data_IF_413072299285
#
_entry.id   IF_413072299285
#
_cell.length_a   1.000
_cell.length_b   1.000
_cell.length_c   1.000
_cell.angle_alpha   90.00
_cell.angle_beta   90.00
_cell.angle_gamma   90.00
#
_symmetry.space_group_name_H-M   'P 1'
#
loop_
_entity.id
_entity.type
_entity.pdbx_description
1 polymer ?
#
# COMPACT_ATOMS: atom_id res chain seq x y z
N UNK A 1 7.75 -32.87 -8.05
CA UNK A 1 6.85 -32.05 -7.22
C UNK A 1 8.37 -32.26 -6.04
N UNK A 2 9.23 -30.84 -5.80
CA UNK A 2 9.20 -29.92 -4.53
C UNK A 2 8.12 -29.77 -4.51
N UNK A 3 7.79 -30.12 -2.84
CA UNK A 3 6.06 -30.24 -2.62
C UNK A 3 5.70 -28.68 -2.17
N UNK A 4 4.43 -28.34 -2.70
CA UNK A 4 3.75 -27.48 -2.59
C UNK A 4 3.15 -28.11 -1.09
N UNK A 5 3.39 -27.83 -0.09
CA UNK A 5 3.32 -28.22 1.18
C UNK A 5 1.93 -27.23 1.46
N UNK A 6 0.86 -27.58 2.75
CA UNK A 6 0.19 -26.75 3.61
C UNK A 6 1.03 -25.58 4.58
N UNK A 7 1.39 -24.47 4.83
CA UNK A 7 1.72 -24.00 5.46
C UNK A 7 1.07 -24.19 7.23
N UNK A 8 1.81 -24.26 8.51
CA UNK A 8 1.20 -24.66 9.39
C UNK A 8 -0.72 -24.25 9.87
N UNK A 9 -1.02 -22.70 9.16
CA UNK A 9 -1.65 -22.21 9.21
C UNK A 9 -2.37 -21.90 8.35
N UNK A 10 -3.69 -21.31 7.80
CA UNK A 10 -4.65 -20.65 7.10
C UNK A 10 -4.73 -19.12 7.41
N UNK A 11 -4.98 -18.25 6.39
CA UNK A 11 -5.65 -17.26 6.40
C UNK A 11 -6.90 -17.26 6.12
N UNK A 12 -8.08 -16.16 6.58
CA UNK A 12 -9.02 -16.10 5.90
C UNK A 12 -9.60 -14.89 5.86
N UNK A 13 -10.55 -14.47 5.39
CA UNK A 13 -11.19 -12.99 5.07
C UNK A 13 -12.53 -13.22 5.35
N UNK A 14 -13.45 -12.87 6.21
CA UNK A 14 -14.50 -12.26 5.88
C UNK A 14 -15.81 -10.98 6.64
N UNK A 15 -16.88 -10.65 5.38
CA UNK A 15 -17.25 -9.87 5.71
C UNK A 15 -17.66 -9.34 6.97
N UNK A 16 -17.94 -8.02 7.49
CA UNK A 16 -18.05 -7.84 9.16
C UNK A 16 -19.20 -8.27 9.51
N UNK A 17 -20.79 -8.52 8.72
CA UNK A 17 -21.69 -8.83 8.96
C UNK A 17 -22.23 -9.79 7.99
N UNK A 18 -22.96 -10.92 8.77
CA UNK A 18 -23.76 -12.35 7.88
C UNK A 18 -24.72 -11.97 6.71
N UNK A 19 -25.26 -13.17 6.13
CA UNK A 19 -25.57 -12.74 4.99
C UNK A 19 -26.97 -12.42 5.32
N UNK A 20 -27.87 -13.18 6.89
CA UNK A 20 -28.25 -13.51 7.24
C UNK A 20 -29.02 -11.73 7.53
N UNK A 21 -27.88 -10.84 7.90
CA UNK A 21 -27.98 -9.47 8.27
C UNK A 21 -28.36 -8.56 7.10
N UNK A 22 -28.41 -9.00 5.81
CA UNK A 22 -28.50 -8.53 4.68
C UNK A 22 -29.51 -9.22 4.32
N UNK A 23 -30.43 -10.29 4.38
CA UNK A 23 -31.61 -10.53 4.17
C UNK A 23 -32.62 -10.59 4.95
N UNK A 24 -32.25 -9.55 6.60
CA UNK A 24 -33.15 -8.98 7.66
C UNK A 24 -33.48 -7.70 7.32
N UNK A 25 -32.17 -6.86 6.56
CA UNK A 25 -32.25 -5.63 5.81
C UNK A 25 -33.25 -5.67 4.64
N UNK A 26 -33.10 -6.35 3.52
CA UNK A 26 -34.38 -6.83 2.37
C UNK A 26 -35.42 -6.53 2.65
N UNK A 27 -35.51 -7.65 4.43
CA UNK A 27 -37.30 -7.85 4.50
C UNK A 27 -38.01 -6.26 5.00
N UNK A 28 -36.70 -5.90 5.84
CA UNK A 28 -37.03 -4.46 6.17
C UNK A 28 -37.81 -3.66 4.92
N UNK A 29 -36.76 -3.33 4.03
CA UNK A 29 -36.93 -2.68 2.54
C UNK A 29 -38.42 -2.60 2.28
N UNK A 30 -38.46 -4.37 2.27
CA UNK A 30 -39.61 -4.61 1.91
C UNK A 30 -41.31 -4.19 2.09
N UNK A 31 -40.96 -4.62 3.45
CA UNK A 31 -41.97 -3.72 4.45
C UNK A 31 -42.32 -2.49 5.10
N UNK A 32 -40.87 -1.44 5.42
CA UNK A 32 -41.12 -0.44 5.45
C UNK A 32 -41.09 0.57 4.27
N UNK A 33 -39.86 0.03 3.51
CA UNK A 33 -39.34 0.95 2.33
C UNK A 33 -38.08 0.94 2.72
N UNK A 34 -37.52 1.48 1.83
CA UNK A 34 -35.99 1.95 1.94
C UNK A 34 -35.17 2.76 2.63
N UNK A 35 -35.85 3.88 2.70
CA UNK A 35 -35.24 5.03 3.57
C UNK A 35 -35.67 4.42 4.98
N UNK A 36 -36.37 4.09 6.17
CA UNK A 36 -36.65 3.85 7.08
C UNK A 36 -35.28 2.73 7.63
N UNK A 37 -35.59 1.66 6.31
CA UNK A 37 -35.00 0.41 6.93
C UNK A 37 -33.07 0.78 6.76
N UNK A 38 -33.20 1.49 6.27
CA UNK A 38 -31.49 1.71 5.81
C UNK A 38 -31.28 2.91 6.90
N UNK A 39 -32.19 3.45 7.42
CA UNK A 39 -31.84 4.44 8.59
C UNK A 39 -31.58 3.57 9.32
N UNK A 40 -32.41 3.27 9.96
CA UNK A 40 -32.58 2.04 11.16
C UNK A 40 -31.44 1.03 11.10
N UNK A 41 -30.82 0.66 9.86
CA UNK A 41 -29.64 -0.22 9.96
C UNK A 41 -28.45 0.67 10.27
N UNK A 42 -27.87 2.40 9.33
CA UNK A 42 -26.88 2.74 9.65
C UNK A 42 -27.11 3.51 10.85
N UNK A 43 -28.08 3.46 11.98
CA UNK A 43 -28.07 4.27 13.27
C UNK A 43 -27.03 2.85 14.09
N UNK A 44 -26.92 1.60 13.68
CA UNK A 44 -26.21 1.01 14.76
C UNK A 44 -24.56 1.58 14.54
N UNK A 45 -24.45 1.67 16.23
CA UNK A 45 -22.90 2.12 16.16
C UNK A 45 -21.72 1.97 15.42
N UNK A 46 -21.41 0.08 15.35
CA UNK A 46 -20.51 -0.59 14.38
C UNK A 46 -20.90 -0.15 13.25
N UNK A 47 -21.83 -0.20 12.67
CA UNK A 47 -22.20 0.23 10.93
C UNK A 47 -21.93 1.64 10.82
N UNK A 48 -22.19 2.53 11.36
CA UNK A 48 -22.29 3.72 11.61
C UNK A 48 -20.22 4.44 11.37
N UNK A 49 -19.75 3.47 12.14
CA UNK A 49 -18.38 3.71 12.28
C UNK A 49 -17.96 3.03 11.30
N UNK A 50 -18.20 1.94 10.67
CA UNK A 50 -17.66 1.15 9.68
C UNK A 50 -17.67 2.19 8.51
N UNK A 51 -18.74 3.01 8.27
CA UNK A 51 -19.49 3.59 7.08
C UNK A 51 -18.64 4.58 6.84
N UNK A 52 -18.08 5.57 8.67
CA UNK A 52 -17.52 6.68 8.42
C UNK A 52 -16.09 6.78 8.16
N UNK A 53 -15.23 5.25 8.32
CA UNK A 53 -14.09 5.10 8.49
C UNK A 53 -14.13 4.56 6.62
N UNK A 54 -14.81 4.01 5.85
CA UNK A 54 -14.98 3.60 4.60
C UNK A 54 -15.09 5.04 3.83
N UNK A 55 -15.91 6.11 4.29
CA UNK A 55 -16.74 6.99 3.59
C UNK A 55 -17.46 7.62 3.80
N UNK A 56 -16.13 8.74 5.04
CA UNK A 56 -16.60 9.53 6.05
C UNK A 56 -17.60 11.18 4.90
N UNK A 57 -17.04 11.15 3.84
CA UNK A 57 -18.25 12.37 2.72
C UNK A 57 -19.66 11.46 2.84
N UNK A 58 -19.72 10.08 2.70
CA UNK A 58 -20.88 9.74 2.69
C UNK A 58 -21.78 9.43 3.93
N UNK A 59 -21.06 9.03 5.07
CA UNK A 59 -21.68 9.35 6.50
C UNK A 59 -22.25 10.66 6.89
N UNK A 60 -21.16 11.56 6.23
CA UNK A 60 -22.07 12.97 6.64
C UNK A 60 -23.36 13.45 5.89
N UNK A 61 -23.29 12.91 4.74
CA UNK A 61 -24.43 12.92 4.10
C UNK A 61 -25.63 11.94 4.39
N UNK A 62 -25.33 10.88 4.70
CA UNK A 62 -26.37 10.08 5.66
C UNK A 62 -27.04 10.77 7.28
N UNK A 63 -25.83 11.33 7.56
CA UNK A 63 -26.23 12.26 8.83
C UNK A 63 -27.77 13.01 8.71
N UNK A 64 -27.25 13.91 7.76
CA UNK A 64 -28.03 15.28 7.15
C UNK A 64 -29.09 14.90 7.02
N UNK A 65 -29.21 13.71 5.83
CA UNK A 65 -30.85 13.29 5.56
C UNK A 65 -31.12 12.62 6.42
N UNK A 66 -30.44 11.87 7.53
CA UNK A 66 -31.50 10.82 8.45
C UNK A 66 -31.94 11.83 9.71
N UNK A 67 -31.46 13.06 9.72
CA UNK A 67 -32.09 13.84 10.16
C UNK A 67 -33.01 15.42 9.71
N UNK A 68 -32.87 15.31 8.82
CA UNK A 68 -33.46 16.58 7.99
C UNK A 68 -34.29 16.37 6.77
N UNK A 69 -33.31 15.04 6.14
CA UNK A 69 -34.30 14.92 5.20
C UNK A 69 -33.60 15.00 4.05
N UNK A 70 -34.24 14.88 2.74
CA UNK A 70 -33.63 15.69 1.57
C UNK A 70 -35.02 15.59 0.53
N UNK A 71 -35.21 17.35 0.22
CA UNK A 71 -36.15 17.09 -0.77
C UNK A 71 -36.36 16.73 -2.28
N UNK A 72 -35.15 17.10 -3.03
CA UNK A 72 -34.99 15.99 -4.30
C UNK A 72 -34.90 14.89 -4.05
N UNK A 73 -35.70 14.00 -4.90
CA UNK A 73 -36.46 12.54 -5.03
C UNK A 73 -35.11 12.03 -5.57
N UNK A 74 -34.27 12.37 -6.86
CA UNK A 74 -33.42 11.77 -7.11
C UNK A 74 -32.19 11.47 -6.33
N UNK A 75 -31.53 13.00 -5.38
CA UNK A 75 -31.08 12.58 -4.57
C UNK A 75 -30.76 11.55 -3.19
N UNK A 76 -31.93 11.84 -2.99
CA UNK A 76 -32.52 10.83 -2.16
C UNK A 76 -32.08 9.44 -2.65
N UNK A 77 -32.92 9.03 -3.55
CA UNK A 77 -32.21 7.74 -4.41
C UNK A 77 -31.26 7.52 -4.67
N UNK A 78 -30.30 8.58 -5.17
CA UNK A 78 -28.71 8.02 -5.53
C UNK A 78 -27.90 7.63 -3.59
N UNK A 79 -28.78 8.51 -2.88
CA UNK A 79 -28.09 7.92 -1.42
C UNK A 79 -28.60 7.06 -0.74
N UNK A 80 -29.75 6.11 -0.53
CA UNK A 80 -30.12 5.23 -1.08
C UNK A 80 -29.72 3.68 -1.31
N UNK A 81 -29.51 3.99 -2.95
CA UNK A 81 -28.58 3.01 -3.66
C UNK A 81 -27.20 3.01 -3.11
N UNK A 82 -26.43 4.32 -2.62
CA UNK A 82 -25.39 4.41 -2.23
C UNK A 82 -24.92 3.50 -0.59
N UNK A 83 -26.25 3.93 0.03
CA UNK A 83 -26.11 3.08 1.59
C UNK A 83 -26.42 1.40 1.01
N UNK A 84 -27.32 0.82 0.71
CA UNK A 84 -27.34 -0.35 0.17
C UNK A 84 -26.37 -1.18 -0.49
N UNK A 85 -25.46 -0.20 -1.23
CA UNK A 85 -24.35 -1.11 -1.71
C UNK A 85 -22.74 -1.00 -0.69
N UNK A 86 -23.14 -0.03 0.86
CA UNK A 86 -21.99 -0.34 1.34
C UNK A 86 -22.64 -1.25 2.22
N UNK A 87 -23.92 -1.37 2.65
CA UNK A 87 -24.54 -2.71 3.40
C UNK A 87 -23.84 -4.04 3.08
N UNK A 88 -24.18 -4.08 1.38
CA UNK A 88 -23.99 -5.14 0.60
C UNK A 88 -22.60 -5.83 0.68
N UNK A 89 -21.26 -4.45 0.65
CA UNK A 89 -20.23 -4.34 1.39
C UNK A 89 -20.04 -5.29 2.23
N UNK A 90 -20.53 -4.64 3.44
CA UNK A 90 -20.42 -5.44 5.06
C UNK A 90 -21.21 -6.79 4.99
N UNK A 91 -21.89 -7.25 4.42
CA UNK A 91 -22.61 -8.72 4.63
C UNK A 91 -21.88 -9.93 3.35
N UNK A 92 -21.80 -9.59 2.24
CA UNK A 92 -21.49 -10.25 1.00
C UNK A 92 -19.09 -9.93 0.56
N UNK A 93 -18.90 -9.18 0.74
CA UNK A 93 -17.45 -9.09 0.26
C UNK A 93 -16.29 -9.18 1.25
N UNK A 94 -15.60 -10.23 1.28
CA UNK A 94 -14.62 -10.42 1.91
C UNK A 94 -13.24 -9.70 1.78
N UNK A 95 -13.18 -8.60 1.05
CA UNK A 95 -12.00 -7.86 0.74
C UNK A 95 -11.46 -7.04 2.09
N UNK A 96 -10.77 -7.14 2.40
CA UNK A 96 -10.35 -6.83 4.02
C UNK A 96 -10.18 -4.42 3.48
N UNK A 97 -11.27 -4.06 4.07
CA UNK A 97 -10.54 -2.52 4.12
C UNK A 97 -11.67 -1.63 5.09
N UNK A 98 -10.47 -1.14 6.00
CA UNK A 98 -11.60 -0.48 7.24
C UNK A 98 -12.25 -1.48 8.31
N UNK A 99 -13.78 -1.28 8.44
CA UNK A 99 -14.37 -2.72 9.09
C UNK A 99 -15.11 -3.31 8.44
N UNK A 100 -15.13 -3.13 7.55
CA UNK A 100 -15.97 -3.60 6.34
C UNK A 100 -15.72 -5.20 6.36
N UNK A 101 -14.69 -5.82 6.00
CA UNK A 101 -14.19 -7.20 6.38
C UNK A 101 -12.97 -7.10 6.97
N UNK A 102 -12.97 -8.32 8.06
CA UNK A 102 -11.90 -8.30 9.17
C UNK A 102 -11.02 -9.83 8.46
N UNK A 103 -9.83 -9.67 8.75
CA UNK A 103 -8.64 -10.70 8.67
C UNK A 103 -8.87 -11.78 10.09
N UNK A 104 -8.45 -13.16 9.43
CA UNK A 104 -8.02 -13.52 10.83
C UNK A 104 -7.11 -15.29 10.10
N UNK A 105 -6.87 -15.87 11.11
CA UNK A 105 -6.08 -17.46 11.02
C UNK A 105 -6.47 -18.38 11.95
N UNK A 106 -6.44 -19.86 10.89
CA UNK A 106 -7.34 -20.49 11.30
C UNK A 106 -5.89 -22.11 11.15
N UNK A 107 -6.48 -23.27 11.93
CA UNK A 107 -5.14 -24.02 11.62
C UNK A 107 -5.83 -25.35 10.80
N UNK A 108 -4.96 -26.13 10.26
CA UNK A 108 -5.56 -27.49 9.64
C UNK A 108 -5.52 -28.26 10.57
N UNK A 109 -7.16 -29.47 10.25
CA UNK A 109 -7.27 -30.48 11.43
C UNK A 109 -7.65 -31.48 10.38
N UNK A 110 -7.37 -32.75 10.95
CA UNK A 110 -7.76 -34.16 10.11
C UNK A 110 -9.25 -34.34 10.27
N UNK A 111 -10.18 -33.80 11.43
CA UNK A 111 -11.52 -33.97 11.40
C UNK A 111 -12.07 -33.30 10.50
N UNK A 112 -13.40 -33.08 10.59
CA UNK A 112 -14.33 -31.90 10.04
C UNK A 112 -14.55 -30.58 9.86
N UNK A 113 -14.79 -29.73 8.73
CA UNK A 113 -14.46 -28.57 8.63
C UNK A 113 -15.15 -27.60 10.08
N UNK A 114 -15.06 -27.14 10.71
CA UNK A 114 -15.38 -26.30 11.93
C UNK A 114 -14.95 -25.08 11.85
N UNK A 115 -15.80 -24.12 11.85
CA UNK A 115 -15.52 -22.49 11.47
C UNK A 115 -17.02 -21.65 11.99
N UNK A 116 -16.41 -21.42 13.16
CA UNK A 116 -17.39 -20.32 13.77
C UNK A 116 -16.81 -19.13 14.54
N UNK A 117 -17.58 -18.05 13.51
CA UNK A 117 -16.94 -16.79 13.98
C UNK A 117 -17.47 -15.80 15.17
N UNK A 118 -16.49 -14.75 15.64
CA UNK A 118 -17.24 -14.26 16.84
C UNK A 118 -17.97 -13.52 16.61
N UNK A 119 -19.09 -12.86 17.10
CA UNK A 119 -20.09 -11.63 16.98
C UNK A 119 -18.89 -10.60 15.87
N UNK A 120 -19.70 -9.60 15.20
CA UNK A 120 -19.36 -8.20 14.94
C UNK A 120 -18.58 -7.97 16.34
N UNK A 121 -18.98 -7.63 17.39
CA UNK A 121 -18.53 -6.93 18.22
C UNK A 121 -17.62 -7.86 19.28
N UNK A 122 -16.86 -8.05 18.69
CA UNK A 122 -15.50 -8.80 18.87
C UNK A 122 -14.20 -8.60 17.97
N UNK A 123 -14.75 -7.46 16.74
CA UNK A 123 -13.91 -7.61 15.42
C UNK A 123 -13.09 -6.40 16.58
N UNK A 124 -11.51 -6.82 15.98
CA UNK A 124 -10.58 -6.13 16.54
C UNK A 124 -10.13 -5.19 15.58
N UNK A 125 -9.82 -3.46 15.75
CA UNK A 125 -9.62 -2.69 15.44
C UNK A 125 -8.18 -2.34 15.45
N UNK A 126 -7.06 -2.23 13.88
CA UNK A 126 -5.56 -1.57 14.27
C UNK A 126 -5.82 -0.37 13.08
N UNK A 127 -5.38 0.54 14.47
CA UNK A 127 -5.27 2.11 13.17
C UNK A 127 -4.17 2.73 13.63
N UNK A 128 -3.56 2.91 12.01
CA UNK A 128 -2.25 3.82 12.06
C UNK A 128 -2.82 5.28 11.67
N UNK A 129 -1.76 5.69 11.71
CA UNK A 129 -1.90 7.49 10.47
C UNK A 129 -1.32 6.71 9.56
N UNK A 130 -1.89 7.40 8.48
CA UNK A 130 -1.49 7.23 7.02
C UNK A 130 -0.24 7.95 6.55
N UNK A 131 0.23 6.71 5.84
CA UNK A 131 1.58 7.06 5.03
C UNK A 131 2.08 8.27 4.72
N UNK A 132 1.07 8.69 3.87
CA UNK A 132 1.58 9.96 3.02
C UNK A 132 1.21 11.46 4.38
N UNK A 133 -0.09 11.06 5.21
CA UNK A 133 -0.16 12.35 6.15
C UNK A 133 0.93 12.69 7.11
N UNK A 134 1.90 11.31 7.70
CA UNK A 134 2.84 11.36 8.73
C UNK A 134 4.02 12.37 8.12
N UNK A 135 4.19 11.31 6.34
CA UNK A 135 5.06 12.11 5.96
C UNK A 135 5.15 13.25 5.47
N UNK A 136 3.91 13.62 5.25
CA UNK A 136 3.73 15.43 4.73
C UNK A 136 3.49 15.94 5.88
N UNK A 137 3.54 15.42 7.63
CA UNK A 137 3.57 16.12 8.67
C UNK A 137 4.67 16.44 8.86
N UNK A 138 6.12 15.64 8.49
CA UNK A 138 7.55 15.61 8.56
C UNK A 138 8.52 16.48 7.85
N UNK A 139 7.64 16.89 6.70
CA UNK A 139 7.86 18.04 6.19
C UNK A 139 7.49 19.40 6.90
N UNK A 140 6.20 19.78 6.88
CA UNK A 140 5.59 20.97 7.70
C UNK A 140 6.64 21.25 9.11
N UNK A 141 6.98 20.08 9.60
CA UNK A 141 7.81 20.16 10.94
C UNK A 141 9.03 21.10 10.63
N UNK A 142 9.73 20.54 9.52
CA UNK A 142 11.27 20.95 9.25
C UNK A 142 11.18 21.89 7.95
N UNK A 143 10.01 22.59 7.87
CA UNK A 143 10.01 23.67 7.42
C UNK A 143 9.84 25.15 8.95
N UNK A 144 8.47 24.65 9.18
CA UNK A 144 8.33 25.54 10.44
C UNK A 144 8.92 25.67 11.18
N UNK A 145 10.09 24.89 11.49
CA UNK A 145 11.20 24.71 13.15
C UNK A 145 12.18 23.99 12.12
N UNK A 146 13.12 25.30 11.55
CA UNK A 146 14.35 25.01 10.73
C UNK A 146 15.24 24.41 11.56
N UNK A 147 15.60 25.08 12.81
CA UNK A 147 16.13 24.23 14.05
C UNK A 147 16.55 23.04 14.39
N UNK A 148 15.17 22.47 13.82
CA UNK A 148 15.33 20.64 13.63
C UNK A 148 16.61 20.33 13.34
N UNK A 149 16.63 20.89 12.17
CA UNK A 149 17.36 20.09 10.73
C UNK A 149 19.02 19.89 11.46
N UNK A 150 19.46 20.41 12.18
CA UNK A 150 20.61 20.82 13.48
C UNK A 150 20.90 19.85 14.00
N UNK A 151 19.65 18.73 14.85
CA UNK A 151 19.42 18.07 15.95
C UNK A 151 18.78 16.38 15.32
N UNK A 152 19.07 16.39 14.31
CA UNK A 152 18.17 15.26 13.32
C UNK A 152 19.80 14.02 12.77
N UNK A 153 19.43 13.05 12.97
CA UNK A 153 19.92 12.13 12.18
C UNK A 153 19.90 12.24 10.75
N UNK A 154 20.44 12.31 9.77
CA UNK A 154 21.16 11.70 8.23
C UNK A 154 21.43 10.53 7.83
N UNK A 155 20.57 10.01 6.34
CA UNK A 155 21.46 9.18 6.03
C UNK A 155 21.28 9.47 4.73
N UNK A 156 22.56 8.55 3.99
CA UNK A 156 22.75 9.02 2.63
C UNK A 156 21.70 8.28 1.88
N UNK A 157 21.36 8.75 0.84
CA UNK A 157 20.27 8.66 -0.57
C UNK A 157 20.41 7.40 -0.67
N UNK A 158 19.28 5.69 -0.19
CA UNK A 158 19.74 4.96 -0.42
C UNK A 158 19.80 4.23 -2.33
N UNK A 159 19.46 5.38 -2.80
CA UNK A 159 19.44 5.16 -4.50
C UNK A 159 20.58 5.74 -4.89
N UNK A 160 21.76 5.84 -4.47
CA UNK A 160 23.18 6.40 -4.85
C UNK A 160 24.25 5.55 -4.75
N UNK A 161 24.42 5.95 -6.14
CA UNK A 161 25.85 5.81 -6.33
C UNK A 161 26.78 6.11 -6.76
N UNK A 162 28.49 5.77 -7.16
CA UNK A 162 29.12 5.98 -8.10
C UNK A 162 29.44 6.05 -9.18
N UNK A 163 29.65 7.12 -10.06
CA UNK A 163 29.62 6.42 -11.65
C UNK A 163 31.22 7.44 -11.89
N UNK A 164 32.73 6.89 -11.85
CA UNK A 164 33.95 8.04 -12.66
C UNK A 164 34.04 8.87 -12.17
N UNK A 165 33.55 10.40 -11.87
CA UNK A 165 33.90 11.52 -10.97
C UNK A 165 32.75 12.16 -11.05
N UNK A 166 31.93 11.56 -10.93
CA UNK A 166 30.27 11.54 -10.06
C UNK A 166 29.21 10.64 -9.02
N UNK A 167 28.55 11.34 -8.52
CA UNK A 167 27.64 10.00 -8.14
C UNK A 167 26.46 10.66 -8.33
N UNK A 168 25.26 10.01 -8.87
CA UNK A 168 24.05 9.54 -9.16
C UNK A 168 23.21 9.00 -8.32
N UNK A 169 21.94 9.42 -8.04
CA UNK A 169 20.51 9.22 -7.06
C UNK A 169 19.54 9.56 -7.52
N UNK A 170 18.54 9.01 -7.31
CA UNK A 170 17.19 9.36 -7.47
C UNK A 170 16.74 10.37 -6.81
N UNK A 171 16.45 11.73 -6.83
CA UNK A 171 15.08 12.51 -5.99
C UNK A 171 14.44 12.83 -6.22
N UNK A 172 13.42 13.57 -5.62
CA UNK A 172 11.82 13.63 -6.10
C UNK A 172 11.44 14.86 -5.54
N UNK A 173 10.18 15.32 -6.57
CA UNK A 173 10.03 16.68 -6.51
C UNK A 173 8.24 16.44 -6.14
N UNK A 174 7.64 16.84 -5.02
CA UNK A 174 6.22 16.57 -4.44
C UNK A 174 5.64 17.62 -5.61
N UNK A 175 4.71 17.23 -6.33
CA UNK A 175 3.42 17.99 -7.20
C UNK A 175 2.17 17.53 -6.29
N UNK A 176 1.00 18.26 -6.03
CA UNK A 176 0.13 18.47 -5.58
C UNK A 176 -0.83 16.84 -5.35
N UNK A 177 -0.30 15.91 -6.07
CA UNK A 177 -0.75 14.66 -5.59
C UNK A 177 0.30 13.91 -5.91
N UNK A 178 1.40 13.85 -6.16
CA UNK A 178 2.25 12.76 -6.85
C UNK A 178 4.04 13.63 -6.18
N UNK A 179 4.31 12.09 -6.15
CA UNK A 179 6.09 12.32 -5.94
C UNK A 179 6.45 12.24 -7.26
N UNK A 180 6.95 13.24 -7.89
CA UNK A 180 7.88 12.87 -9.42
C UNK A 180 9.25 12.79 -9.32
N UNK A 181 10.00 11.70 -9.33
CA UNK A 181 11.08 11.30 -9.42
C UNK A 181 11.49 11.40 -10.53
N UNK A 182 12.89 11.94 -10.24
CA UNK A 182 14.14 12.08 -11.17
C UNK A 182 15.44 11.84 -10.99
N UNK A 183 16.25 11.41 -12.10
CA UNK A 183 17.59 11.20 -12.04
C UNK A 183 18.57 12.37 -12.00
N UNK A 184 19.33 12.50 -10.64
CA UNK A 184 20.32 13.35 -10.16
C UNK A 184 21.69 13.14 -10.71
N UNK A 185 22.58 13.69 -11.12
CA UNK A 185 23.99 13.43 -11.35
C UNK A 185 24.62 14.89 -10.53
N UNK A 186 25.99 14.47 -9.24
CA UNK A 186 26.42 15.33 -9.13
C UNK A 186 27.92 15.37 -9.00
N UNK A 187 28.79 16.59 -8.97
CA UNK A 187 29.95 16.14 -9.13
C UNK A 187 31.11 15.20 -8.01
N UNK A 188 31.51 14.60 -8.04
CA UNK A 188 32.38 13.97 -7.26
C UNK A 188 33.42 14.83 -6.48
N UNK A 189 33.64 14.81 -4.79
CA UNK A 189 34.69 15.68 -4.42
C UNK A 189 34.76 14.48 -3.11
N UNK A 190 36.34 14.97 -2.92
CA UNK A 190 36.98 13.70 -1.35
C UNK A 190 35.97 13.94 -0.26
N UNK A 191 35.40 15.28 0.25
CA UNK A 191 34.98 15.70 1.09
C UNK A 191 33.16 15.13 0.97
N UNK A 192 32.76 15.13 -0.06
CA UNK A 192 31.38 14.98 -0.28
C UNK A 192 31.45 12.75 -0.09
N UNK A 193 32.59 12.25 -0.56
CA UNK A 193 32.56 10.93 -0.61
C UNK A 193 32.54 10.57 0.41
N UNK A 194 33.50 11.05 1.94
CA UNK A 194 33.64 10.62 3.09
C UNK A 194 31.85 11.01 3.69
N UNK A 195 31.09 12.59 3.64
CA UNK A 195 30.02 12.48 4.26
C UNK A 195 28.85 11.28 3.40
N UNK A 196 28.94 11.29 2.24
CA UNK A 196 27.95 9.67 1.93
C UNK A 196 28.33 8.82 2.91
N UNK A 197 29.51 7.82 3.06
CA UNK A 197 29.88 6.89 3.59
C UNK A 197 29.75 7.02 5.24
N UNK A 198 29.79 8.06 5.50
CA UNK A 198 30.13 8.52 7.17
C UNK A 198 28.28 8.29 7.69
N UNK A 199 27.32 8.93 6.28
CA UNK A 199 26.19 8.56 6.80
C UNK A 199 25.27 7.21 6.33
N UNK A 200 25.90 6.97 5.57
CA UNK A 200 25.45 5.28 5.41
C UNK A 200 24.65 4.51 6.50
N UNK A 201 25.30 4.51 7.62
CA UNK A 201 24.40 4.34 9.36
C UNK A 201 23.59 5.47 9.57
N UNK A 202 23.90 6.29 8.96
CA UNK A 202 23.19 7.65 9.68
C UNK A 202 23.92 8.54 10.38
N UNK A 203 24.15 9.42 10.50
CA UNK A 203 24.88 10.16 11.45
C UNK A 203 24.17 11.85 11.66
N UNK A 204 24.70 12.07 12.76
CA UNK A 204 23.93 13.32 13.69
C UNK A 204 24.27 14.82 12.74
N UNK A 205 23.48 15.69 12.57
CA UNK A 205 23.63 17.08 11.63
C UNK A 205 24.96 17.63 12.13
N UNK A 206 25.28 17.97 13.47
CA UNK A 206 26.70 18.11 13.97
C UNK A 206 27.65 17.48 13.80
N UNK A 207 27.79 16.14 14.06
CA UNK A 207 28.54 15.45 13.42
C UNK A 207 29.31 15.35 11.76
N UNK A 208 28.34 16.00 11.16
CA UNK A 208 28.36 16.02 9.42
C UNK A 208 28.97 17.17 9.75
N UNK A 209 28.44 18.19 10.40
CA UNK A 209 29.39 19.48 10.09
C UNK A 209 30.74 19.57 10.76
N UNK A 210 31.11 18.80 11.83
CA UNK A 210 32.12 18.67 12.45
C UNK A 210 33.55 17.79 11.07
N UNK A 211 32.65 17.09 10.54
CA UNK A 211 33.10 15.95 9.75
C UNK A 211 33.89 17.28 8.62
N UNK A 212 32.43 18.01 8.01
CA UNK A 212 33.04 18.95 6.84
C UNK A 212 34.18 20.41 7.21
N UNK A 213 34.11 20.33 8.53
CA UNK A 213 35.45 20.91 9.16
C UNK A 213 36.51 20.79 9.58
N UNK A 214 36.67 19.44 8.76
CA UNK A 214 37.95 18.47 8.61
C UNK A 214 38.93 18.89 7.53
N UNK A 215 38.31 19.34 6.69
CA UNK A 215 38.91 19.82 5.58
C UNK A 215 39.06 21.95 5.03
N UNK A 216 39.71 22.25 6.55
CA UNK A 216 39.54 23.70 6.86
C UNK A 216 38.96 24.46 6.09
N UNK A 217 37.69 24.29 6.14
CA UNK A 217 36.52 25.42 5.47
C UNK A 217 35.93 25.86 6.74
N UNK A 218 35.07 27.17 6.45
CA UNK A 218 34.12 27.81 7.91
C UNK A 218 33.40 26.93 8.07
N UNK A 219 33.07 27.27 9.10
CA UNK A 219 31.64 27.04 10.34
C UNK A 219 30.43 27.30 9.21
N UNK A 220 30.01 28.66 8.80
CA UNK A 220 29.33 28.87 7.85
C UNK A 220 29.31 28.04 6.37
N UNK A 221 30.49 28.18 5.91
CA UNK A 221 30.51 27.19 4.59
C UNK A 221 29.66 25.72 4.81
N UNK A 222 30.46 24.71 6.37
CA UNK A 222 30.39 23.67 6.02
C UNK A 222 28.60 23.63 6.43
N UNK A 223 27.98 24.16 7.41
CA UNK A 223 26.38 24.60 7.26
C UNK A 223 25.75 24.59 6.43
N UNK A 224 26.34 25.75 5.39
CA UNK A 224 25.72 25.96 3.95
C UNK A 224 25.62 24.67 3.07
N UNK A 225 26.90 23.89 3.16
CA UNK A 225 27.14 23.09 2.61
C UNK A 225 26.33 21.77 2.69
N UNK A 226 25.82 21.32 3.82
CA UNK A 226 25.27 20.47 4.90
C UNK A 226 23.48 20.57 4.63
N UNK A 227 23.35 21.81 4.57
CA UNK A 227 21.84 22.38 3.63
C UNK A 227 21.70 21.42 2.66
N UNK A 228 22.53 21.96 1.67
CA UNK A 228 22.82 21.64 0.28
C UNK A 228 22.38 20.21 0.19
N UNK A 229 23.24 19.33 0.84
CA UNK A 229 22.85 17.92 0.64
C UNK A 229 21.38 17.21 0.97
N UNK A 230 20.81 18.22 1.71
CA UNK A 230 19.63 17.69 2.10
C UNK A 230 18.34 18.24 1.38
N UNK A 231 18.96 19.63 0.73
CA UNK A 231 17.62 20.09 -0.07
C UNK A 231 17.82 19.65 -1.11
N UNK A 232 19.28 19.08 -2.12
CA UNK A 232 19.10 18.41 -2.94
C UNK A 232 18.78 16.30 -2.89
N UNK A 233 18.49 16.10 -1.64
CA UNK A 233 18.25 15.12 -1.19
C UNK A 233 19.60 14.13 -1.27
N UNK A 234 20.56 14.61 -1.16
CA UNK A 234 21.85 13.40 -1.42
C UNK A 234 21.80 12.93 0.26
N UNK A 235 21.46 13.59 1.15
CA UNK A 235 21.23 13.24 2.92
C UNK A 235 19.76 13.26 2.81
N UNK A 236 19.17 12.10 2.99
CA UNK A 236 17.78 11.93 3.57
C UNK A 236 17.44 12.28 4.99
N UNK A 237 16.36 12.74 5.51
CA UNK A 237 16.59 13.20 7.29
C UNK A 237 15.97 11.55 7.58
N UNK A 238 16.32 11.75 9.14
CA UNK A 238 15.11 11.05 9.82
C UNK A 238 13.67 11.85 10.02
N UNK A 239 13.05 11.55 10.65
CA UNK A 239 11.48 11.77 10.33
C UNK A 239 10.84 11.56 9.07
N UNK A 240 11.42 11.60 8.01
CA UNK A 240 10.94 10.53 6.87
C UNK A 240 10.80 8.98 6.96
N UNK A 241 9.43 8.75 7.00
CA UNK A 241 9.16 7.22 7.17
C UNK A 241 9.53 6.07 6.11
N UNK A 242 10.40 5.29 6.98
CA UNK A 242 11.22 3.91 6.49
C UNK A 242 10.12 2.64 6.32
N UNK A 243 9.99 2.04 5.14
CA UNK A 243 9.07 0.98 4.68
C UNK A 243 10.30 -0.16 5.53
N UNK A 244 9.55 -1.04 6.93
CA UNK A 244 9.92 -2.15 6.89
C UNK A 244 10.30 -1.94 8.28
N UNK A 245 10.73 -0.64 9.00
CA UNK A 245 10.61 -0.14 10.31
C UNK A 245 9.98 0.03 11.05
N UNK A 246 8.03 -1.30 11.07
CA UNK A 246 7.42 -0.63 11.96
C UNK A 246 5.94 0.39 10.97
N UNK A 247 5.04 0.88 12.28
CA UNK A 247 4.29 1.67 11.78
C UNK A 247 5.26 3.03 11.85
N UNK A 248 4.70 4.11 10.62
CA UNK A 248 5.60 5.20 10.67
C UNK A 248 5.19 6.29 11.31
N UNK A 249 3.86 6.50 12.30
CA UNK A 249 3.58 7.28 12.82
C UNK A 249 4.39 7.16 14.18
N UNK A 250 4.64 5.45 14.44
CA UNK A 250 5.42 5.05 15.66
C UNK A 250 6.90 5.64 15.71
N UNK A 251 8.01 5.26 14.37
CA UNK A 251 8.80 6.05 13.96
C UNK A 251 8.97 7.37 14.49
N UNK A 252 8.32 8.13 13.74
CA UNK A 252 8.53 9.94 13.87
C UNK A 252 7.88 10.18 15.65
N UNK A 253 7.39 9.17 16.46
CA UNK A 253 7.12 9.46 17.41
C UNK A 253 8.05 9.10 18.20
N UNK A 254 9.04 8.36 18.37
CA UNK A 254 9.82 8.05 19.24
C UNK A 254 10.72 8.66 18.77
N UNK A 255 11.21 9.20 17.46
CA UNK A 255 12.49 10.43 17.73
C UNK A 255 11.69 11.72 18.46
N UNK A 256 10.54 12.36 18.25
CA UNK A 256 10.00 12.93 18.30
C UNK A 256 10.18 13.36 19.94
N UNK A 257 9.71 12.35 21.00
CA UNK A 257 9.73 12.23 21.89
C UNK A 257 11.19 11.38 22.60
N UNK A 258 11.78 10.44 22.35
CA UNK A 258 13.13 10.54 22.88
C UNK A 258 14.34 10.43 22.78
N UNK A 259 14.18 11.76 21.43
CA UNK A 259 15.72 12.49 21.47
C UNK A 259 16.26 13.29 21.93
N UNK A 260 16.99 13.70 22.92
CA UNK A 260 17.09 14.28 23.75
C UNK A 260 17.53 16.10 23.69
N UNK A 261 17.70 15.75 22.31
CA UNK A 261 18.87 17.46 21.79
C UNK A 261 17.29 18.18 21.40
N UNK A 262 16.28 17.39 20.91
CA UNK A 262 14.69 17.64 20.45
C UNK A 262 14.10 17.81 22.01
N UNK A 263 14.46 17.83 23.41
CA UNK A 263 13.67 18.22 24.18
C UNK A 263 13.95 19.49 24.86
N UNK A 264 15.13 19.58 24.42
CA UNK A 264 15.83 20.93 24.61
C UNK A 264 15.20 22.44 24.03
N UNK A 265 14.24 22.01 22.81
CA UNK A 265 14.00 23.27 22.37
C UNK A 265 12.32 23.67 22.42
N UNK A 266 12.49 24.91 22.93
CA UNK A 266 10.91 24.92 23.17
C UNK A 266 10.47 24.97 22.38
N UNK A 267 10.64 25.63 20.85
CA UNK A 267 9.78 26.20 19.70
C UNK A 267 8.71 24.50 19.73
N UNK A 268 9.29 23.38 19.69
CA UNK A 268 8.99 22.26 19.52
C UNK A 268 7.63 21.29 20.84
N UNK A 269 7.82 22.50 21.26
CA UNK A 269 6.81 21.61 22.98
C UNK A 269 5.16 21.51 22.19
N UNK A 270 4.95 22.21 21.52
CA UNK A 270 3.47 22.13 21.04
C UNK A 270 2.94 21.00 19.85
N UNK A 271 4.12 20.48 19.05
CA UNK A 271 4.33 19.61 18.17
C UNK A 271 4.87 18.28 19.07
N UNK A 272 5.26 17.99 19.87
CA UNK A 272 5.53 16.99 21.15
C UNK A 272 4.77 17.00 21.86
N UNK A 273 3.64 17.59 21.75
CA UNK A 273 2.06 17.85 22.85
C UNK A 273 0.86 16.99 21.48
N UNK A 274 1.43 17.39 20.50
CA UNK A 274 0.47 16.41 19.49
C UNK A 274 0.59 15.50 19.21
N UNK A 275 1.84 14.94 19.03
CA UNK A 275 2.41 13.52 18.80
C UNK A 275 2.05 12.53 20.37
N UNK A 276 2.17 13.57 21.35
CA UNK A 276 1.88 12.49 22.68
C UNK A 276 0.26 12.53 22.58
N UNK A 277 -0.55 13.34 22.21
CA UNK A 277 -2.18 13.43 22.37
C UNK A 277 -3.02 12.37 21.29
N UNK A 278 -2.03 12.41 20.28
CA UNK A 278 -2.46 11.63 18.77
C UNK A 278 -1.71 9.95 19.51
N UNK A 279 -1.08 9.49 20.35
CA UNK A 279 -0.36 8.44 20.79
C UNK A 279 -1.38 7.98 21.38
N UNK A 280 -1.70 8.56 22.76
CA UNK A 280 -3.03 8.29 23.59
C UNK A 280 -4.26 8.21 22.97
N UNK A 281 -4.68 9.13 22.11
CA UNK A 281 -5.83 9.00 20.79
C UNK A 281 -6.40 7.47 20.00
N UNK A 282 -4.59 7.08 19.31
CA UNK A 282 -4.93 6.10 18.96
C UNK A 282 -5.06 4.23 20.17
N UNK A 283 -4.20 4.92 21.07
CA UNK A 283 -4.17 4.04 22.08
C UNK A 283 -5.81 3.89 23.06
N UNK A 284 -6.65 4.63 23.18
CA UNK A 284 -7.86 4.77 23.19
C UNK A 284 -9.29 4.80 22.50
N UNK A 285 -8.92 4.78 21.29
CA UNK A 285 -9.66 4.42 20.27
C UNK A 285 -10.00 2.14 20.13
N UNK A 286 -10.51 1.78 21.56
CA UNK A 286 -10.70 0.75 21.72
C UNK A 286 -11.45 0.05 20.70
N UNK A 287 -11.14 -1.78 20.40
CA UNK A 287 -12.25 -2.40 19.53
C UNK A 287 -13.69 -2.08 20.54
N UNK A 288 -14.48 -1.28 19.25
CA UNK A 288 -16.06 -1.22 19.49
C UNK A 288 -16.16 0.51 20.41
N UNK A 289 -16.42 1.45 19.27
CA UNK A 289 -16.70 2.54 19.88
C UNK A 289 -18.10 2.41 20.62
N UNK A 290 -18.23 2.59 21.97
CA UNK A 290 -19.92 2.31 21.98
C UNK A 290 -20.65 3.43 21.42
N UNK A 291 -20.38 4.53 21.49
CA UNK A 291 -21.04 5.26 21.09
C UNK A 291 -21.22 6.11 19.62
N UNK A 292 -22.12 6.57 18.74
CA UNK A 292 -22.58 6.80 17.65
C UNK A 292 -22.26 8.28 17.48
N UNK A 293 -22.48 8.89 18.15
CA UNK A 293 -21.68 10.73 18.40
C UNK A 293 -20.07 10.80 18.37
N UNK A 294 -19.48 10.01 19.03
CA UNK A 294 -18.43 10.24 19.65
C UNK A 294 -17.38 9.76 18.72
N UNK A 295 -17.47 8.99 18.02
CA UNK A 295 -16.50 7.95 16.95
C UNK A 295 -15.95 9.10 16.10
N UNK A 296 -16.52 9.73 15.33
CA UNK A 296 -16.38 11.18 14.63
C UNK A 296 -15.30 11.69 15.49
N UNK A 297 -15.97 13.02 16.48
CA UNK A 297 -14.55 13.14 17.08
C UNK A 297 -13.56 12.46 17.69
N UNK A 298 -13.59 11.00 17.93
CA UNK A 298 -12.68 10.12 18.51
C UNK A 298 -12.05 10.31 17.23
N UNK A 299 -12.11 10.05 15.98
CA UNK A 299 -11.27 10.14 14.66
C UNK A 299 -10.06 11.34 14.19
N UNK A 300 -11.39 12.49 14.86
CA UNK A 300 -10.27 14.04 14.77
C UNK A 300 -9.69 14.12 15.12
N UNK A 301 -9.25 13.75 16.68
CA UNK A 301 -8.52 13.80 17.46
C UNK A 301 -7.21 12.82 17.24
N UNK A 302 -7.44 11.96 15.82
CA UNK A 302 -5.89 11.40 15.28
C UNK A 302 -5.16 12.50 14.20
N UNK A 303 -5.93 13.50 14.09
CA UNK A 303 -5.09 14.94 12.92
C UNK A 303 -4.29 15.80 14.47
N UNK A 304 -3.01 16.14 13.38
CA UNK A 304 -2.44 17.00 13.62
C UNK A 304 -3.63 18.17 13.63
N UNK A 305 -3.52 19.50 14.85
CA UNK A 305 -4.53 20.59 15.36
C UNK A 305 -3.86 22.00 14.47
N UNK A 306 -2.67 21.93 14.66
CA UNK A 306 -1.78 22.52 14.83
C UNK A 306 -0.67 22.32 13.78
N UNK A 307 -0.43 21.30 13.25
CA UNK A 307 0.01 21.24 11.71
C UNK A 307 -0.64 21.22 10.41
N UNK A 308 -0.54 21.51 9.41
CA UNK A 308 -1.53 21.53 8.44
C UNK A 308 -0.42 21.06 7.49
N UNK A 309 -0.95 19.54 6.88
CA UNK A 309 0.26 18.73 5.94
C UNK A 309 0.34 20.03 4.02
N UNK A 310 1.66 20.07 3.79
CA UNK A 310 1.96 20.87 3.11
C UNK A 310 1.10 20.37 1.96
N UNK A 311 1.04 19.21 1.53
CA UNK A 311 -0.18 19.12 0.65
C UNK A 311 -1.35 18.59 0.83
N UNK A 312 -2.64 18.63 0.47
CA UNK A 312 -3.18 17.85 0.95
C UNK A 312 -4.44 16.51 0.76
N UNK A 313 -3.47 15.56 2.09
CA UNK A 313 -3.75 14.20 1.76
C UNK A 313 -5.47 13.99 1.62
N UNK A 314 -5.51 13.05 0.86
CA UNK A 314 -6.99 12.38 1.22
C UNK A 314 -7.36 11.80 2.36
N UNK A 315 -6.29 10.97 3.17
CA UNK A 315 -6.31 10.23 4.13
C UNK A 315 -5.54 10.55 5.20
N UNK A 316 -5.84 10.29 6.43
CA UNK A 316 -5.02 10.86 7.47
C UNK A 316 -4.82 9.52 8.25
N UNK A 317 -5.64 8.75 8.54
CA UNK A 317 -4.94 7.44 8.98
C UNK A 317 -6.08 5.66 8.08
N UNK A 318 -5.44 5.11 8.08
CA UNK A 318 -5.32 3.82 7.99
C UNK A 318 -6.30 2.65 9.09
N UNK A 319 -7.09 2.06 8.94
CA UNK A 319 -7.82 1.34 9.83
C UNK A 319 -8.13 -0.02 9.08
N UNK A 320 -7.11 -1.37 9.78
CA UNK A 320 -7.73 -2.46 9.14
C UNK A 320 -8.09 -3.06 10.40
N UNK A 321 -8.96 -4.18 9.97
CA UNK A 321 -9.98 -4.98 11.06
C UNK A 321 -9.13 -6.80 10.75
N UNK A 322 -8.89 -6.78 12.09
CA UNK A 322 -8.91 -8.52 12.60
C UNK A 322 -10.24 -9.27 12.96
N UNK A 323 -10.54 -10.11 12.86
CA UNK A 323 -12.12 -11.14 12.95
C UNK A 323 -11.63 -12.32 13.87
N UNK A 324 -11.11 -12.54 15.27
CA UNK A 324 -11.29 -13.69 15.46
C UNK A 324 -12.50 -14.93 15.20
N UNK A 325 -12.14 -16.01 15.16
CA UNK A 325 -12.98 -16.55 15.58
C UNK A 325 -12.85 -17.70 16.47
N UNK A 326 -13.97 -18.07 17.37
CA UNK A 326 -14.21 -19.48 18.00
C UNK A 326 -13.07 -20.36 17.52
N UNK A 327 -13.98 -21.04 16.94
CA UNK A 327 -12.82 -22.48 15.98
C UNK A 327 -12.75 -21.85 14.45
N UNK A 328 -11.68 -22.23 13.96
CA UNK A 328 -11.34 -21.66 12.63
C UNK A 328 -10.03 -23.18 12.47
N UNK A 329 -11.07 -24.17 11.98
CA UNK A 329 -10.47 -25.45 11.99
C UNK A 329 -10.93 -25.73 9.99
N UNK A 330 -9.85 -26.11 9.01
CA UNK A 330 -10.41 -26.87 7.97
C UNK A 330 -9.59 -28.34 8.04
N UNK A 331 -10.50 -29.02 7.27
CA UNK A 331 -9.60 -30.24 6.76
C UNK A 331 -8.78 -30.65 6.09
N UNK A 332 -7.23 -30.99 6.56
CA UNK A 332 -6.31 -31.14 5.60
C UNK A 332 -6.43 -31.52 4.62
N UNK A 333 -7.44 -32.35 3.68
CA UNK A 333 -7.36 -33.29 2.61
C UNK A 333 -8.46 -31.59 2.06
N UNK A 334 -8.15 -30.39 2.24
CA UNK A 334 -8.56 -29.53 1.44
C UNK A 334 -6.77 -29.29 0.78
N UNK A 335 -5.98 -29.70 0.72
CA UNK A 335 -4.68 -29.21 0.76
C UNK A 335 -4.38 -30.50 -0.61
N UNK A 336 -4.94 -31.62 -0.70
CA UNK A 336 -5.04 -32.59 -2.09
C UNK A 336 -5.92 -32.18 -3.19
N UNK A 337 -6.85 -31.31 -3.21
CA UNK A 337 -8.22 -30.56 -3.72
C UNK A 337 -6.76 -29.21 -4.13
N UNK A 338 -6.25 -28.17 -3.81
CA UNK A 338 -5.66 -27.40 -3.81
C UNK A 338 -4.69 -27.95 -4.81
N UNK A 339 -4.35 -28.94 -4.39
CA UNK A 339 -2.98 -29.31 -5.25
C UNK A 339 -3.32 -29.39 -6.85
N UNK A 340 -4.53 -30.05 -6.85
CA UNK A 340 -4.80 -30.47 -8.26
C UNK A 340 -5.73 -29.77 -9.34
N UNK A 341 -5.94 -28.31 -8.06
CA UNK A 341 -6.17 -27.11 -8.72
C UNK A 341 -4.79 -26.52 -9.58
N UNK A 342 -4.11 -26.64 -8.53
CA UNK A 342 -2.64 -25.85 -8.86
C UNK A 342 -2.02 -26.18 -9.95
N UNK A 343 -2.35 -27.92 -10.05
CA UNK A 343 -1.73 -28.44 -11.51
C UNK A 343 -2.71 -28.46 -12.82
N UNK A 344 -4.15 -28.28 -12.49
CA UNK A 344 -4.81 -27.30 -13.53
C UNK A 344 -3.93 -26.40 -14.11
N UNK A 345 -4.39 -25.20 -12.96
CA UNK A 345 -3.84 -23.46 -13.45
C UNK A 345 -2.22 -23.73 -13.91
N UNK A 346 -1.32 -24.85 -13.45
CA UNK A 346 -0.07 -24.99 -14.15
C UNK A 346 -0.45 -25.19 -16.29
N UNK A 347 -1.16 -26.45 -15.89
CA UNK A 347 -1.54 -26.62 -17.38
C UNK A 347 -2.76 -25.37 -18.10
N UNK A 348 -3.28 -24.49 -17.41
CA UNK A 348 -4.11 -23.62 -18.36
C UNK A 348 -2.70 -22.00 -18.40
N UNK A 349 -2.12 -21.88 -17.66
CA UNK A 349 -1.59 -20.96 -17.78
C UNK A 349 -0.06 -20.97 -18.30
N UNK A 350 0.49 -19.74 -19.23
CA UNK A 350 1.59 -20.28 -20.26
C UNK A 350 2.24 -19.26 -20.08
N UNK A 351 3.65 -19.97 -20.21
CA UNK A 351 4.56 -18.49 -20.07
C UNK A 351 4.58 -17.60 -21.02
N UNK A 352 4.39 -16.68 -20.56
CA UNK A 352 3.89 -15.31 -21.50
C UNK A 352 5.48 -14.99 -21.77
N UNK A 353 4.88 -14.88 -23.61
CA UNK A 353 6.32 -14.14 -23.75
C UNK A 353 6.16 -12.83 -24.00
N UNK A 354 5.67 -12.55 -23.36
CA UNK A 354 5.87 -11.40 -22.26
C UNK A 354 7.68 -11.35 -22.03
N UNK A 355 8.47 -11.23 -22.15
CA UNK A 355 9.75 -11.73 -22.20
C UNK A 355 10.53 -10.70 -21.45
N UNK A 356 10.05 -9.72 -20.98
CA UNK A 356 10.52 -8.73 -20.17
C UNK A 356 11.81 -8.76 -19.32
N UNK A 357 11.79 -9.86 -18.58
CA UNK A 357 13.25 -10.76 -17.85
C UNK A 357 13.96 -10.86 -18.58
N UNK A 358 13.83 -11.64 -19.47
CA UNK A 358 14.72 -12.67 -20.63
C UNK A 358 15.08 -11.91 -21.43
N UNK A 359 14.92 -11.01 -22.03
CA UNK A 359 15.20 -9.61 -22.80
C UNK A 359 16.70 -9.21 -22.37
N UNK A 360 15.97 -8.49 -20.39
CA UNK A 360 16.92 -8.04 -19.87
C UNK A 360 18.27 -8.58 -19.67
N UNK A 361 17.73 -10.11 -19.52
CA UNK A 361 18.79 -11.56 -19.52
C UNK A 361 20.28 -10.93 -20.69
N UNK A 362 19.44 -10.99 -21.56
CA UNK A 362 19.94 -11.17 -23.18
C UNK A 362 20.91 -9.51 -23.27
N UNK A 363 20.54 -8.48 -22.94
CA UNK A 363 20.77 -7.11 -22.74
C UNK A 363 21.93 -7.35 -21.85
N UNK A 364 21.69 -7.68 -20.50
CA UNK A 364 22.29 -7.76 -20.00
C UNK A 364 24.14 -8.42 -19.75
N UNK A 365 23.62 -9.99 -20.62
CA UNK A 365 24.72 -11.19 -21.12
C UNK A 365 25.23 -10.60 -22.42
N UNK A 366 24.48 -9.21 -22.87
CA UNK A 366 25.31 -8.88 -24.34
C UNK A 366 26.18 -7.57 -23.66
N UNK A 367 25.69 -6.94 -22.64
CA UNK A 367 26.66 -6.03 -21.96
C UNK A 367 27.22 -5.83 -21.14
N UNK A 368 27.56 -6.85 -20.48
CA UNK A 368 28.55 -7.37 -18.93
C UNK A 368 29.05 -8.67 -18.94
N UNK A 369 28.87 -9.50 -19.89
CA UNK A 369 29.29 -10.76 -20.17
C UNK A 369 28.82 -11.71 -18.77
N UNK A 370 29.58 -12.11 -18.28
CA UNK A 370 29.48 -13.09 -17.10
C UNK A 370 30.00 -12.08 -15.36
N UNK A 371 30.01 -10.52 -16.08
CA UNK A 371 30.58 -10.08 -14.72
C UNK A 371 29.27 -9.36 -13.56
N UNK A 372 30.05 -9.56 -12.59
CA UNK A 372 28.98 -9.05 -11.30
C UNK A 372 28.89 -7.27 -11.73
N UNK A 373 28.00 -7.04 -11.83
CA UNK A 373 27.38 -4.83 -12.03
C UNK A 373 26.89 -4.89 -11.06
N UNK A 374 27.06 -3.88 -10.17
CA UNK A 374 25.70 -2.79 -9.44
C UNK A 374 24.32 -2.91 -9.97
N UNK A 375 23.11 -3.13 -9.25
CA UNK A 375 22.06 -3.35 -9.61
C UNK A 375 21.48 -1.76 -10.12
N UNK A 376 21.65 -0.50 -9.38
CA UNK A 376 21.70 0.42 -9.53
C UNK A 376 22.34 1.44 -10.74
N UNK A 377 23.53 0.62 -11.18
CA UNK A 377 24.45 0.69 -12.67
C UNK A 377 24.04 0.21 -13.48
N UNK A 378 22.98 -1.13 -13.59
CA UNK A 378 22.72 -1.75 -14.44
C UNK A 378 21.00 -1.06 -14.96
N UNK A 379 20.40 -0.62 -14.09
CA UNK A 379 19.13 0.23 -13.71
C UNK A 379 18.99 1.57 -14.01
N UNK A 380 20.54 1.71 -14.96
CA UNK A 380 20.53 3.14 -15.03
C UNK A 380 20.00 3.65 -16.53
N UNK A 381 19.07 4.53 -16.93
CA UNK A 381 18.55 4.52 -18.05
C UNK A 381 19.84 4.84 -19.02
N UNK A 382 20.86 5.90 -18.92
CA UNK A 382 21.93 6.69 -19.60
C UNK A 382 23.37 5.74 -19.75
N UNK A 383 23.61 4.79 -18.87
CA UNK A 383 24.41 4.29 -18.83
C UNK A 383 24.27 2.54 -18.28
N UNK A 384 23.27 2.16 -18.51
CA UNK A 384 22.97 0.53 -18.33
C UNK A 384 22.25 0.31 -19.10
N UNK A 385 20.76 -0.58 -18.59
CA UNK A 385 20.23 -1.11 -19.80
C UNK A 385 18.37 -1.27 -19.59
N UNK A 386 18.27 -0.11 -18.80
CA UNK A 386 17.05 -0.01 -18.58
C UNK A 386 15.59 0.79 -19.47
N UNK A 387 16.15 1.31 -19.76
CA UNK A 387 15.26 2.30 -21.15
C UNK A 387 14.70 1.60 -21.74
N UNK A 388 14.35 0.35 -22.00
CA UNK A 388 13.62 -0.64 -22.62
C UNK A 388 12.48 -1.42 -21.44
N UNK A 389 12.46 -1.07 -19.97
CA UNK A 389 11.59 -1.22 -19.07
C UNK A 389 10.80 -0.48 -18.33
N UNK A 390 11.57 0.78 -18.30
CA UNK A 390 11.09 2.15 -17.48
C UNK A 390 10.24 2.72 -18.18
N UNK A 391 9.24 2.06 -18.89
CA UNK A 391 7.75 3.11 -18.90
C UNK A 391 7.37 4.00 -18.47
N UNK A 392 7.62 3.86 -16.81
CA UNK A 392 7.19 4.74 -16.14
C UNK A 392 7.96 5.62 -15.25
N UNK A 393 9.37 5.42 -15.62
CA UNK A 393 10.27 6.71 -15.20
C UNK A 393 11.12 7.03 -16.21
N UNK A 394 9.80 7.10 -17.39
CA UNK A 394 10.80 8.29 -17.98
C UNK A 394 10.53 10.21 -17.39
N UNK A 395 12.30 10.52 -17.62
CA UNK A 395 12.04 11.84 -16.86
C UNK A 395 11.27 12.93 -18.18
N UNK A 396 9.86 13.08 -17.15
CA UNK A 396 9.15 13.69 -17.12
C UNK A 396 9.72 15.27 -16.94
N UNK A 397 10.88 15.52 -17.64
CA UNK A 397 11.39 16.98 -17.64
C UNK A 397 10.30 18.27 -17.91
N UNK A 398 10.30 19.32 -17.38
CA UNK A 398 8.82 20.46 -17.28
C UNK A 398 9.05 20.79 -18.95
N UNK A 399 9.70 20.87 -19.62
CA UNK A 399 10.31 21.44 -20.93
C UNK A 399 9.30 19.95 -21.78
N UNK A 400 9.60 18.78 -21.66
CA UNK A 400 9.15 17.42 -21.99
C UNK A 400 7.39 17.43 -22.12
N UNK A 401 6.54 18.09 -20.79
CA UNK A 401 5.81 17.73 -20.75
C UNK A 401 4.55 18.55 -22.03
N UNK A 402 3.89 17.58 -22.62
CA UNK A 402 2.86 18.28 -23.65
C UNK A 402 3.46 17.51 -25.08
N UNK A 403 5.03 17.22 -25.10
CA UNK A 403 5.11 16.44 -26.30
C UNK A 403 5.25 15.56 -26.20
N UNK A 404 4.64 14.77 -27.23
CA UNK A 404 4.18 12.89 -27.35
C UNK A 404 5.07 12.39 -28.07
N UNK A 405 6.50 12.05 -27.39
CA UNK A 405 7.59 11.46 -28.23
C UNK A 405 6.76 9.70 -28.35
N UNK A 406 5.84 9.72 -28.62
CA UNK A 406 5.31 8.24 -29.73
C UNK A 406 5.80 7.70 -30.63
N UNK A 407 7.21 8.39 -30.73
CA UNK A 407 7.72 7.69 -32.25
C UNK A 407 8.51 6.64 -32.30
N UNK A 408 8.93 5.84 -31.29
CA UNK A 408 8.85 4.82 -31.03
C UNK A 408 8.36 3.24 -30.02
N UNK A 409 6.93 3.70 -29.75
CA UNK A 409 6.14 3.38 -29.14
C UNK A 409 5.23 2.32 -30.72
N UNK A 410 5.90 2.05 -31.70
CA UNK A 410 5.48 0.79 -32.60
C UNK A 410 5.67 -0.27 -31.01
N UNK A 411 4.48 -0.76 -30.51
CA UNK A 411 3.77 -2.00 -30.32
C UNK A 411 4.55 -2.66 -31.57
N UNK A 412 5.53 -3.37 -31.63
CA UNK A 412 5.44 -4.28 -32.60
C UNK A 412 4.23 -5.18 -33.04
N UNK A 413 4.08 -5.28 -34.30
CA UNK A 413 3.02 -6.11 -34.94
C UNK A 413 2.90 -7.57 -34.62
N UNK A 414 3.93 -7.66 -33.50
CA UNK A 414 3.67 -8.78 -32.14
C UNK A 414 2.38 -7.66 -31.88
N UNK A 415 1.14 -8.31 -31.96
CA UNK A 415 0.51 -9.06 -31.62
C UNK A 415 1.11 -10.39 -31.21
N UNK A 416 -0.10 -10.36 -29.83
CA UNK A 416 0.22 -11.65 -28.76
C UNK A 416 -0.26 -12.12 -29.62
N UNK A 417 -0.01 -13.18 -30.80
CA UNK A 417 -0.07 -14.16 -31.19
C UNK A 417 -0.40 -15.14 -30.00
N UNK A 418 -1.69 -15.54 -29.64
CA UNK A 418 -2.04 -16.24 -28.52
C UNK A 418 -1.70 -17.95 -28.91
N UNK A 419 -0.49 -18.13 -28.01
CA UNK A 419 0.46 -19.31 -28.66
C UNK A 419 -0.32 -20.14 -28.63
N UNK A 420 -0.65 -20.70 -29.43
CA UNK A 420 -1.85 -22.21 -29.39
C UNK A 420 -1.45 -23.50 -28.54
N UNK A 421 -1.70 -23.39 -27.63
CA UNK A 421 -1.11 -24.61 -27.02
C UNK A 421 -2.59 -25.40 -26.80
N UNK A 422 -2.07 -26.94 -26.38
CA UNK A 422 -2.80 -28.01 -26.56
C UNK A 422 -3.91 -27.57 -25.41
N UNK A 423 -3.77 -26.78 -24.40
CA UNK A 423 -5.40 -26.56 -23.07
C UNK A 423 -6.01 -26.06 -23.97
N UNK A 424 -5.58 -24.47 -25.17
CA UNK A 424 -6.50 -23.51 -25.30
C UNK A 424 -7.20 -24.50 -26.46
N UNK A 425 -6.78 -25.80 -27.28
CA UNK A 425 -7.43 -26.39 -28.09
C UNK A 425 -8.12 -27.50 -27.44
N UNK A 426 -7.69 -27.97 -26.45
CA UNK A 426 -8.74 -28.40 -25.62
C UNK A 426 -10.37 -27.59 -25.38
N UNK A 427 -9.68 -26.70 -24.28
CA UNK A 427 -10.75 -25.37 -23.95
C UNK A 427 -11.78 -24.96 -25.20
N UNK A 428 -11.55 -25.04 -26.46
CA UNK A 428 -12.21 -24.36 -27.58
C UNK A 428 -12.85 -25.70 -27.95
N UNK A 429 -12.61 -27.04 -28.20
CA UNK A 429 -13.33 -28.35 -28.56
C UNK A 429 -14.39 -28.61 -27.37
N UNK A 430 -14.12 -28.50 -25.98
CA UNK A 430 -14.69 -28.51 -25.21
C UNK A 430 -16.46 -27.32 -25.04
N UNK A 431 -15.90 -26.03 -25.37
CA UNK A 431 -16.76 -24.97 -25.64
C UNK A 431 -17.51 -25.13 -27.07
N UNK A 432 -16.95 -25.18 -27.77
CA UNK A 432 -17.56 -26.02 -29.26
C UNK A 432 -19.09 -26.60 -29.31
N UNK A 433 -18.50 -28.11 -28.26
CA UNK A 433 -19.54 -29.12 -27.85
C UNK A 433 -20.60 -28.74 -26.65
N UNK A 434 -19.75 -28.06 -25.58
CA UNK A 434 -20.54 -27.48 -24.34
C UNK A 434 -21.85 -26.60 -24.65
N UNK A 435 -21.35 -26.11 -26.14
CA UNK A 435 -22.43 -24.77 -26.33
C UNK A 435 -23.73 -24.67 -26.61
N UNK A 436 -24.05 -26.25 -27.11
CA UNK A 436 -25.18 -27.08 -27.15
C UNK A 436 -26.35 -27.22 -26.51
N UNK A 437 -25.86 -26.96 -24.99
CA UNK A 437 -26.83 -27.70 -24.00
C UNK A 437 -26.61 -26.91 -22.54
N UNK A 438 -27.90 -26.55 -21.71
CA UNK A 438 -28.11 -25.67 -20.46
C UNK A 438 -28.00 -26.12 -19.32
N UNK A 439 -27.35 -26.27 -18.32
CA UNK A 439 -26.55 -24.87 -18.15
C UNK A 439 -25.23 -25.46 -18.98
N UNK A 440 -24.45 -23.98 -19.43
CA UNK A 440 -23.24 -23.95 -19.67
C UNK A 440 -22.13 -24.22 -18.66
N UNK A 441 -21.87 -25.39 -18.26
CA UNK A 441 -20.79 -25.43 -17.12
C UNK A 441 -19.55 -26.46 -18.01
N UNK A 442 -18.68 -25.66 -18.55
CA UNK A 442 -17.56 -26.48 -19.19
C UNK A 442 -16.59 -27.50 -18.23
N UNK A 443 -16.70 -28.50 -18.29
CA UNK A 443 -16.26 -29.73 -17.48
C UNK A 443 -14.92 -30.17 -17.68
N UNK A 444 -13.77 -30.13 -16.87
CA UNK A 444 -12.45 -30.13 -17.43
C UNK A 444 -12.26 -31.74 -16.06
N UNK A 445 -11.62 -32.93 -16.48
CA UNK A 445 -11.68 -34.14 -16.16
C UNK A 445 -9.80 -34.23 -15.78
N UNK A 446 -9.63 -35.09 -15.05
CA UNK A 446 -8.46 -35.76 -14.98
C UNK A 446 -7.34 -36.32 -16.48
N UNK A 447 -8.70 -36.96 -17.00
CA UNK A 447 -8.32 -37.21 -18.47
C UNK A 447 -8.01 -36.55 -19.69
N UNK A 448 -8.22 -35.11 -19.48
CA UNK A 448 -8.02 -34.40 -20.41
C UNK A 448 -6.85 -34.01 -20.44
N UNK A 449 -6.13 -33.69 -18.63
CA UNK A 449 -4.91 -33.63 -18.13
C UNK A 449 -3.91 -34.77 -19.02
N UNK A 450 -3.96 -35.80 -19.06
CA UNK A 450 -2.89 -36.79 -19.49
C UNK A 450 -2.33 -36.50 -20.53
N UNK A 451 -1.93 -35.92 -21.09
CA UNK A 451 -1.36 -35.72 -22.36
C UNK A 451 -0.54 -34.24 -22.18
N UNK A 452 -0.42 -34.20 -20.79
CA UNK A 452 0.15 -32.33 -20.14
C UNK A 452 1.27 -33.04 -19.43
N UNK A 453 2.72 -32.52 -19.28
CA UNK A 453 3.47 -32.57 -17.89
C UNK A 453 3.75 -32.10 -17.71
N UNK A 454 3.63 -31.13 -16.12
CA UNK A 454 3.42 -30.24 -15.22
C UNK A 454 5.05 -29.72 -15.10
N UNK A 455 4.60 -27.93 -15.59
CA UNK A 455 6.39 -27.47 -15.81
C UNK A 455 6.58 -26.67 -14.57
N UNK A 456 7.09 -27.41 -13.52
CA UNK A 456 7.01 -26.24 -12.15
C UNK A 456 7.96 -25.33 -12.03
N UNK A 457 8.77 -24.93 -13.28
CA UNK A 457 9.50 -24.03 -13.16
C UNK A 457 8.59 -22.57 -13.72
N UNK A 458 7.69 -22.51 -14.01
CA UNK A 458 6.41 -21.60 -14.63
C UNK A 458 5.58 -21.55 -13.79
N UNK A 459 5.79 -21.37 -12.51
CA UNK A 459 4.48 -21.11 -10.96
C UNK A 459 3.11 -20.77 -11.78
N UNK A 460 2.30 -21.02 -11.77
CA UNK A 460 0.73 -20.61 -12.41
C UNK A 460 0.92 -19.29 -11.31
N UNK A 461 0.36 -17.94 -12.16
CA UNK A 461 0.05 -16.66 -11.49
C UNK A 461 -1.44 -16.30 -11.25
#
# INVERSE_FOLDING_TARGET
MKSYELLSRFQYRTPLLSIDAMNELLRAINKEGPAPALRAFFFQPLIAEALYIGSGSLFERFKVWAEFGIEDKNDEERLLLSLLKYAIRMSARCTPFGLFAGVGTGNWSSHEHNFVLTSPSKVCKHISLDADYVYNISLTIQEQYPEIKLTLRYFSNTTLFKVGNSFRYISYTLTARRRIYQLQTVGWSAYLEKVIEACRSGQTASDIIQLLLTFEVSTEEATSFFFQLIDNQLLVSELEPRIGDGDYFEQAYDRMIHNPELNTLPALFPVRNEFARIKESVSSLTPNHPNFLDFPGAYDRLKFQQLTPRIPVQHHFLVNSTRPAVEASLNSRIGSSLRKALSLLNFLTFKSADNTLTEFRTQFKQRYEDRAVPLLEVLDPEIGIASHYNAVARDEHPFLVGFNFDGTSSRSENTDLLSWNPGYGMLLKKLIHEKTQAPYVLHIEEEDLKTFTENWEDTPV
#
